data_IF_256336615058
#
_entry.id   IF_256336615058
#
_cell.length_a   1.000
_cell.length_b   1.000
_cell.length_c   1.000
_cell.angle_alpha   90.00
_cell.angle_beta   90.00
_cell.angle_gamma   90.00
#
_symmetry.space_group_name_H-M   'P 1'
#
loop_
_entity.id
_entity.type
_entity.pdbx_description
1 polymer ?
#
# COMPACT_ATOMS: atom_id res chain seq x y z
N UNK A 1 15.21 -3.99 -3.59
CA UNK A 1 15.43 -2.51 -3.44
C UNK A 1 15.00 -1.97 -4.33
N UNK A 2 13.93 -0.98 -4.20
CA UNK A 2 13.14 0.03 -5.38
C UNK A 2 14.85 0.80 -5.56
N UNK A 3 14.64 1.62 -6.71
CA UNK A 3 15.69 2.99 -7.42
C UNK A 3 15.46 3.90 -6.15
N UNK A 4 16.45 4.43 -6.55
CA UNK A 4 16.21 5.72 -5.37
C UNK A 4 15.13 6.26 -5.66
N UNK A 5 14.54 7.07 -4.44
CA UNK A 5 13.91 7.89 -4.62
C UNK A 5 12.35 7.36 -5.08
N UNK A 6 12.14 5.89 -5.33
CA UNK A 6 11.14 5.36 -5.02
C UNK A 6 10.22 5.44 -3.50
N UNK A 7 8.74 5.28 -3.46
CA UNK A 7 7.95 5.20 -2.77
C UNK A 7 7.44 3.98 -2.51
N UNK A 8 7.24 3.47 -1.13
CA UNK A 8 6.57 2.05 -1.32
C UNK A 8 5.23 2.35 -0.51
N UNK A 9 4.72 1.35 -0.95
CA UNK A 9 3.25 1.07 -0.53
C UNK A 9 2.77 -0.40 0.03
N UNK A 10 3.29 -0.32 1.13
CA UNK A 10 2.65 -2.00 1.67
C UNK A 10 1.13 -1.93 2.03
N UNK A 11 0.73 -3.27 1.48
CA UNK A 11 -0.89 -3.49 1.60
C UNK A 11 -0.73 -4.88 2.62
N UNK A 12 -1.41 -4.93 3.34
CA UNK A 12 -1.15 -6.09 4.72
C UNK A 12 -2.90 -6.71 4.49
N UNK A 13 -2.77 -8.10 4.29
CA UNK A 13 -3.42 -9.10 3.41
C UNK A 13 -3.41 -10.12 4.32
N UNK A 14 -4.51 -11.03 4.14
CA UNK A 14 -4.42 -12.17 4.60
C UNK A 14 -5.72 -12.85 4.03
N UNK A 15 -5.42 -14.76 4.21
CA UNK A 15 -6.43 -15.10 3.54
C UNK A 15 -7.68 -15.29 3.72
N UNK A 16 -8.91 -15.84 3.42
CA UNK A 16 -10.36 -15.61 3.96
C UNK A 16 -10.59 -14.53 4.07
N UNK A 17 -10.10 -13.19 3.70
CA UNK A 17 -11.04 -11.56 3.59
C UNK A 17 -11.23 -11.60 2.16
N UNK A 18 -12.67 -11.22 2.66
CA UNK A 18 -13.12 -10.15 1.32
C UNK A 18 -12.70 -9.26 1.05
N UNK A 19 -12.14 -8.18 2.25
CA UNK A 19 -11.87 -7.01 1.89
C UNK A 19 -10.37 -6.98 1.45
N UNK A 20 -9.66 -8.10 1.42
CA UNK A 20 -8.75 -8.50 1.07
C UNK A 20 -8.53 -8.57 -0.56
N UNK A 21 -9.11 -9.13 -1.08
CA UNK A 21 -9.67 -9.30 -2.21
C UNK A 21 -9.73 -8.39 -3.24
N UNK A 22 -10.39 -7.02 -2.75
CA UNK A 22 -10.42 -5.56 -3.26
C UNK A 22 -8.92 -4.98 -3.19
N UNK A 23 -8.56 -5.31 -1.98
CA UNK A 23 -7.66 -4.64 -1.25
C UNK A 23 -5.74 -5.14 -2.41
N UNK A 24 -6.27 -6.32 -3.07
CA UNK A 24 -5.00 -6.73 -4.23
C UNK A 24 -6.00 -5.98 -5.38
N UNK A 25 -6.88 -6.10 -5.67
CA UNK A 25 -7.07 -4.94 -6.76
C UNK A 25 -6.72 -4.21 -6.88
N UNK A 26 -6.72 -3.21 -5.68
CA UNK A 26 -6.14 -1.78 -5.43
C UNK A 26 -4.98 -1.81 -5.89
N UNK A 27 -4.21 -2.38 -4.96
CA UNK A 27 -2.82 -2.75 -5.11
C UNK A 27 -2.54 -3.25 -6.95
N UNK A 28 -3.27 -3.98 -7.69
CA UNK A 28 -2.78 -4.05 -8.77
C UNK A 28 -3.04 -2.89 -9.57
N UNK A 29 -3.87 -2.32 -9.41
CA UNK A 29 -3.89 -0.83 -10.17
C UNK A 29 -3.25 0.21 -9.89
N UNK A 30 -2.43 0.30 -8.71
CA UNK A 30 -1.39 1.23 -8.12
C UNK A 30 -0.12 1.36 -8.72
N UNK A 31 0.04 -0.34 -9.02
CA UNK A 31 1.18 -0.75 -9.39
C UNK A 31 1.40 -0.19 -11.18
N UNK A 32 0.23 -0.45 -11.69
CA UNK A 32 -0.15 0.19 -13.02
C UNK A 32 0.19 1.18 -13.24
N UNK A 33 -0.62 2.07 -12.52
CA UNK A 33 -1.06 3.77 -12.63
C UNK A 33 0.06 4.29 -12.20
N UNK A 34 1.59 3.79 -11.19
CA UNK A 34 2.37 4.71 -10.52
C UNK A 34 3.40 4.17 -10.67
N UNK A 35 4.30 4.16 -11.68
CA UNK A 35 5.44 3.45 -11.92
C UNK A 35 6.22 4.06 -10.72
N UNK A 36 6.60 4.95 -10.18
CA UNK A 36 7.35 5.76 -9.27
C UNK A 36 7.02 4.74 -8.02
N UNK A 37 5.83 4.22 -7.78
CA UNK A 37 5.24 3.47 -6.79
C UNK A 37 5.77 1.90 -6.50
N UNK A 38 6.93 1.60 -5.38
CA UNK A 38 6.86 -0.10 -5.36
C UNK A 38 5.96 -0.53 -4.53
N UNK A 39 4.93 -1.55 -5.02
CA UNK A 39 3.67 -2.06 -4.15
C UNK A 39 4.42 -3.46 -3.63
N UNK A 40 3.88 -3.97 -2.70
CA UNK A 40 4.30 -4.59 -1.67
C UNK A 40 3.17 -5.46 -1.28
N UNK A 41 2.48 -6.25 -1.64
CA UNK A 41 1.34 -7.08 -0.60
C UNK A 41 1.74 -8.13 0.53
N UNK A 42 1.98 -7.98 1.60
CA UNK A 42 2.35 -8.31 2.52
C UNK A 42 1.09 -9.64 3.03
N UNK A 43 1.34 -10.81 3.05
CA UNK A 43 0.68 -12.12 3.85
C UNK A 43 0.59 -11.96 4.48
N UNK A 44 -0.47 -11.94 5.91
CA UNK A 44 -0.13 -12.01 7.33
C UNK A 44 -0.50 -13.56 7.53
N UNK A 45 -0.79 -14.68 7.01
CA UNK A 45 -0.44 -15.46 6.95
C UNK A 45 0.81 -16.53 6.84
N UNK A 46 1.99 -15.44 5.71
CA UNK A 46 3.06 -16.83 5.39
C UNK A 46 4.32 -15.69 6.07
N UNK A 47 3.98 -14.37 6.35
CA UNK A 47 5.20 -13.67 7.10
C UNK A 47 4.32 -13.10 8.43
N UNK A 48 5.31 -12.61 9.29
CA UNK A 48 5.07 -11.84 9.80
C UNK A 48 5.40 -10.82 9.82
N UNK A 49 4.64 -9.40 10.02
CA UNK A 49 4.69 -8.30 9.85
C UNK A 49 5.87 -7.66 10.57
N UNK A 50 6.45 -6.83 9.93
CA UNK A 50 7.51 -6.32 10.47
C UNK A 50 7.25 -4.97 11.54
N UNK A 51 5.64 -4.83 11.59
CA UNK A 51 5.27 -3.50 12.27
C UNK A 51 4.44 -3.94 12.83
N UNK A 52 4.60 -3.70 14.27
CA UNK A 52 3.22 -4.15 15.74
C UNK A 52 2.23 -3.41 15.56
N UNK A 53 2.42 -2.23 14.67
CA UNK A 53 1.03 -1.53 14.76
C UNK A 53 -0.18 -1.81 13.52
N UNK A 54 0.29 -3.02 13.19
CA UNK A 54 -0.44 -3.81 12.24
C UNK A 54 -1.22 -5.19 12.69
N UNK A 55 -2.34 -4.35 12.82
CA UNK A 55 -3.31 -5.40 13.71
C UNK A 55 -4.82 -5.59 13.04
N UNK A 56 -4.78 -5.36 12.02
CA UNK A 56 -6.27 -5.40 10.94
C UNK A 56 -5.58 -5.70 9.74
N UNK A 57 -6.62 -5.80 8.95
CA UNK A 57 -6.45 -6.19 7.62
C UNK A 57 -7.75 -6.06 7.00
N UNK A 58 -7.66 -5.64 5.75
CA UNK A 58 -6.65 -4.58 4.79
C UNK A 58 -5.84 -3.72 5.81
N UNK A 59 -4.73 -3.65 5.92
CA UNK A 59 -4.11 -2.40 6.38
C UNK A 59 -3.19 -1.68 5.01
N UNK A 60 -3.23 -0.25 4.77
CA UNK A 60 -1.98 -0.10 4.25
C UNK A 60 -1.29 1.34 4.73
N UNK A 61 -0.02 0.86 4.45
CA UNK A 61 1.35 1.44 4.83
C UNK A 61 1.80 2.12 3.48
N UNK A 62 2.01 3.78 3.09
CA UNK A 62 2.79 4.40 2.65
C UNK A 62 3.56 4.90 3.15
N UNK A 63 5.26 3.94 2.55
CA UNK A 63 5.97 4.51 3.32
C UNK A 63 6.09 4.34 4.61
N UNK A 64 6.37 4.59 5.93
CA UNK A 64 6.34 4.37 7.66
C UNK A 64 4.97 5.13 7.54
N UNK A 65 3.93 5.38 7.36
CA UNK A 65 3.02 6.12 7.60
C UNK A 65 1.26 5.13 7.47
N UNK A 66 1.09 4.58 8.26
CA UNK A 66 -0.70 4.21 7.77
C UNK A 66 -1.51 4.47 7.24
N UNK A 67 -1.87 4.51 6.20
CA UNK A 67 -2.64 5.33 5.23
C UNK A 67 -4.32 5.05 5.79
N UNK A 68 -4.79 4.02 5.48
CA UNK A 68 -5.79 3.64 6.17
C UNK A 68 -5.93 1.81 6.74
N UNK A 69 -6.71 1.83 7.38
CA UNK A 69 -6.89 0.41 7.91
C UNK A 69 -8.34 0.32 7.31
N UNK A 70 -8.53 -0.69 6.47
CA UNK A 70 -9.02 -0.89 5.60
C UNK A 70 -9.57 -0.43 4.06
N UNK A 71 -10.08 -1.20 2.96
CA UNK A 71 -9.57 0.11 1.87
C UNK A 71 -10.40 1.35 1.70
N UNK A 72 -9.45 2.37 1.68
CA UNK A 72 -9.58 3.37 1.26
C UNK A 72 -10.47 3.63 0.03
N UNK A 73 -11.39 4.73 0.10
CA UNK A 73 -11.28 5.32 -1.28
C UNK A 73 -10.49 5.56 -2.42
N UNK A 74 -10.51 4.85 -3.78
CA UNK A 74 -9.01 4.96 -4.51
C UNK A 74 -8.84 6.10 -4.78
N UNK A 75 -9.93 7.11 -4.96
CA UNK A 75 -9.52 8.72 -5.56
C UNK A 75 -8.65 9.39 -4.22
N UNK A 76 -8.28 9.03 -2.51
CA UNK A 76 -8.05 9.79 -1.66
C UNK A 76 -6.50 8.94 -1.66
N UNK A 77 -6.76 7.54 -2.27
CA UNK A 77 -5.53 7.03 -1.95
C UNK A 77 -4.83 7.70 -2.96
N UNK A 78 -5.34 7.62 -4.30
CA UNK A 78 -4.45 8.82 -5.57
C UNK A 78 -3.64 9.92 -4.91
N UNK A 79 -4.75 10.56 -3.86
CA UNK A 79 -4.38 11.77 -3.69
C UNK A 79 -3.09 11.80 -3.03
N UNK A 80 -3.50 11.17 -2.02
CA UNK A 80 -2.03 10.82 -0.94
C UNK A 80 -0.82 10.21 -1.68
N UNK A 81 -0.83 9.48 -2.52
CA UNK A 81 0.02 8.85 -3.51
C UNK A 81 0.98 10.27 -4.38
N UNK A 82 -0.09 11.00 -5.15
CA UNK A 82 0.09 12.18 -5.94
C UNK A 82 1.07 12.56 -4.88
N UNK A 83 0.41 13.55 -3.86
CA UNK A 83 0.72 14.38 -2.85
C UNK A 83 2.28 14.29 -2.26
N UNK A 84 2.53 13.10 -2.19
CA UNK A 84 4.21 12.67 -2.14
C UNK A 84 5.06 12.36 -2.79
N UNK A 85 4.35 12.03 -4.24
CA UNK A 85 5.77 11.73 -5.14
C UNK A 85 5.38 13.68 -5.43
N UNK A 86 4.91 14.52 -5.12
CA UNK A 86 5.48 15.77 -5.62
C UNK A 86 6.20 16.29 -4.40
N UNK A 87 5.93 16.12 -3.47
CA UNK A 87 6.81 16.80 -2.30
C UNK A 87 8.43 15.66 -2.59
N UNK A 88 8.55 14.58 -2.97
CA UNK A 88 9.78 13.72 -3.48
C UNK A 88 10.22 14.39 -4.57
N UNK A 89 9.92 14.92 -5.27
CA UNK A 89 10.23 15.73 -6.88
C UNK A 89 9.56 14.34 -7.94
N UNK A 90 9.60 13.95 -7.56
CA UNK A 90 8.88 12.55 -8.90
C UNK A 90 8.11 12.86 -9.73
N UNK A 91 7.03 13.40 -9.91
CA UNK A 91 6.41 14.54 -10.74
C UNK A 91 6.19 15.73 -10.88
#
# INVERSE_FOLDING_TARGET
MGAPGQVTLQVYVKHGCETCDRARKIAQLVDAEFPEVSVEIVDMNESQPQREDVFAVPTYVLEDHILSLGNPQESELREEIKALLRVRGLV
#
